data_IF_444599974446
#
_entry.id   IF_444599974446
#
_cell.length_a   1.000
_cell.length_b   1.000
_cell.length_c   1.000
_cell.angle_alpha   90.00
_cell.angle_beta   90.00
_cell.angle_gamma   90.00
#
_symmetry.space_group_name_H-M   'P 1'
#
loop_
_entity.id
_entity.type
_entity.pdbx_description
1 polymer ?
#
# COMPACT_ATOMS: atom_id res chain seq x y z
N UNK A 1 3.26 12.92 -16.82
CA UNK A 1 3.51 11.48 -16.83
C UNK A 1 4.57 10.67 -16.23
N UNK A 2 4.00 9.61 -15.40
CA UNK A 2 4.98 8.62 -15.48
C UNK A 2 5.30 7.69 -16.43
N UNK A 3 7.29 7.50 -16.69
CA UNK A 3 7.33 6.81 -17.74
C UNK A 3 7.30 5.35 -18.08
N UNK A 4 7.33 4.67 -16.27
CA UNK A 4 7.62 3.55 -16.66
C UNK A 4 6.36 3.10 -15.12
N UNK A 5 5.83 2.09 -15.02
CA UNK A 5 5.48 1.18 -14.24
C UNK A 5 6.15 -0.22 -13.92
N UNK A 6 6.43 -0.63 -12.39
CA UNK A 6 7.14 -1.78 -12.38
C UNK A 6 6.13 -2.39 -11.39
N UNK A 7 5.46 -3.80 -11.51
CA UNK A 7 4.96 -4.31 -10.86
C UNK A 7 5.89 -5.13 -10.02
N UNK A 8 6.30 -5.47 -8.70
CA UNK A 8 6.91 -6.38 -8.43
C UNK A 8 6.28 -7.39 -8.36
N UNK A 9 5.50 -7.69 -7.84
CA UNK A 9 4.32 -8.94 -8.07
C UNK A 9 3.12 -8.63 -8.49
N UNK A 10 2.80 -9.79 -9.19
CA UNK A 10 1.51 -9.82 -10.33
C UNK A 10 0.14 -9.15 -9.72
N UNK A 11 -0.72 -8.60 -9.64
CA UNK A 11 -1.97 -7.94 -9.21
C UNK A 11 -2.78 -9.29 -9.33
N UNK A 12 -3.60 -9.08 -7.91
CA UNK A 12 -4.31 -10.59 -8.22
C UNK A 12 -5.50 -10.29 -8.92
N UNK A 13 -5.96 -9.13 -9.22
CA UNK A 13 -6.66 -9.49 -10.45
C UNK A 13 -6.53 -8.13 -11.63
N UNK A 14 -7.40 -8.35 -12.59
CA UNK A 14 -7.18 -7.44 -14.03
C UNK A 14 -7.66 -6.06 -14.01
N UNK A 15 -8.18 -5.85 -13.09
CA UNK A 15 -8.90 -4.30 -12.68
C UNK A 15 -7.54 -3.52 -12.06
N UNK A 16 -7.15 -4.32 -11.53
CA UNK A 16 -6.10 -3.72 -10.20
C UNK A 16 -4.92 -3.85 -11.49
N UNK A 17 -4.62 -4.47 -12.45
CA UNK A 17 -3.42 -4.75 -13.18
C UNK A 17 -3.48 -3.43 -14.13
N UNK A 18 -4.37 -3.30 -14.85
CA UNK A 18 -5.06 -1.87 -15.46
C UNK A 18 -5.29 -0.50 -14.64
N UNK A 19 -5.57 -0.37 -13.92
CA UNK A 19 -5.64 0.47 -12.94
C UNK A 19 -4.08 0.94 -12.66
N UNK A 20 -3.47 0.20 -12.29
CA UNK A 20 -1.82 0.25 -12.07
C UNK A 20 -0.98 1.26 -13.50
N UNK A 21 -1.39 0.16 -14.34
CA UNK A 21 -0.80 0.65 -15.79
C UNK A 21 -1.06 1.75 -16.34
N UNK A 22 -2.61 2.06 -16.14
CA UNK A 22 -2.88 3.33 -16.35
C UNK A 22 -2.59 4.33 -15.91
N UNK A 23 -1.33 4.55 -14.79
CA UNK A 23 -0.59 5.84 -14.53
C UNK A 23 0.61 5.74 -15.70
N UNK A 24 0.93 5.36 -16.49
CA UNK A 24 1.88 5.69 -17.60
C UNK A 24 0.77 6.20 -19.26
N UNK A 25 1.59 6.46 -19.88
CA UNK A 25 0.80 6.56 -21.62
C UNK A 25 -0.24 7.69 -21.68
N UNK A 26 0.12 8.96 -20.66
CA UNK A 26 -0.92 9.45 -21.08
C UNK A 26 -0.55 11.09 -22.29
N UNK A 27 -1.69 11.35 -22.43
CA UNK A 27 -1.48 12.48 -23.75
C UNK A 27 -0.45 12.28 -24.68
N UNK A 28 -0.45 10.99 -25.69
CA UNK A 28 -0.57 10.63 -27.19
C UNK A 28 1.45 9.94 -26.17
N UNK A 29 1.70 10.43 -25.25
CA UNK A 29 3.38 9.74 -25.04
C UNK A 29 2.93 8.12 -24.78
N UNK A 30 4.37 7.77 -25.25
CA UNK A 30 4.82 6.06 -24.85
C UNK A 30 4.97 5.96 -23.49
N UNK A 31 4.57 5.09 -23.04
CA UNK A 31 5.22 4.55 -21.63
C UNK A 31 4.86 3.06 -21.61
N UNK A 32 6.20 2.45 -20.55
CA UNK A 32 6.47 1.00 -20.38
C UNK A 32 5.59 0.77 -19.08
N UNK A 33 5.02 -0.41 -18.97
CA UNK A 33 4.97 -1.10 -17.85
C UNK A 33 5.49 -2.58 -17.44
N UNK A 34 6.75 -3.05 -16.84
CA UNK A 34 6.95 -4.35 -16.40
C UNK A 34 6.12 -4.84 -15.44
N UNK A 35 6.63 -6.32 -15.20
CA UNK A 35 5.87 -6.93 -14.09
C UNK A 35 6.56 -7.92 -14.05
N UNK A 36 7.19 -8.17 -12.68
CA UNK A 36 7.91 -9.47 -12.23
C UNK A 36 7.01 -10.25 -12.16
N UNK A 37 7.20 -11.78 -12.99
CA UNK A 37 5.94 -13.52 -12.15
C UNK A 37 6.86 -13.83 -11.71
N UNK A 38 6.57 -14.79 -10.99
CA UNK A 38 6.72 -16.19 -10.82
C UNK A 38 6.56 -17.57 -11.96
N UNK A 39 6.48 -18.94 -11.52
CA UNK A 39 5.80 -19.81 -12.44
C UNK A 39 4.44 -20.00 -12.18
N UNK A 40 4.23 -19.76 -11.04
CA UNK A 40 2.91 -20.14 -10.36
C UNK A 40 1.84 -18.64 -10.46
N UNK A 41 1.85 -17.45 -11.07
CA UNK A 41 1.37 -16.54 -11.52
C UNK A 41 1.11 -16.68 -12.84
N UNK A 42 1.82 -17.94 -13.54
CA UNK A 42 1.18 -17.92 -15.04
C UNK A 42 -0.17 -18.29 -15.18
N UNK A 43 -1.56 -18.18 -14.53
CA UNK A 43 -2.58 -18.59 -14.75
C UNK A 43 -3.28 -17.28 -14.45
N UNK A 44 -2.58 -16.24 -13.56
CA UNK A 44 -3.19 -14.53 -13.21
C UNK A 44 -2.38 -13.65 -14.58
N UNK A 45 -1.35 -14.35 -15.12
CA UNK A 45 -1.14 -13.91 -16.86
C UNK A 45 -1.82 -13.80 -17.72
N UNK A 46 -1.98 -15.41 -17.92
CA UNK A 46 -3.26 -15.59 -19.10
C UNK A 46 -4.83 -15.24 -18.64
N UNK A 47 -5.39 -14.85 -17.68
CA UNK A 47 -6.62 -13.81 -16.90
C UNK A 47 -6.21 -12.72 -17.30
N UNK A 48 -4.83 -12.22 -17.40
CA UNK A 48 -5.16 -9.95 -17.75
C UNK A 48 -4.88 -10.67 -19.61
N UNK A 49 -3.87 -11.46 -19.86
CA UNK A 49 -3.86 -11.12 -21.43
C UNK A 49 -5.38 -11.49 -21.94
N UNK A 50 -6.25 -12.42 -21.71
CA UNK A 50 -8.02 -12.55 -21.88
C UNK A 50 -8.10 -11.34 -22.44
N UNK A 51 -7.82 -10.42 -21.17
CA UNK A 51 -8.46 -9.18 -21.08
C UNK A 51 -8.09 -8.14 -21.80
N UNK A 52 -6.88 -8.14 -21.96
CA UNK A 52 -6.26 -6.84 -22.70
C UNK A 52 -6.70 -7.38 -24.11
N UNK A 53 -6.33 -9.21 -24.75
CA UNK A 53 -7.03 -9.20 -26.04
C UNK A 53 -5.42 -9.27 -26.79
N UNK A 54 -4.10 -9.33 -26.11
CA UNK A 54 -2.75 -9.36 -26.28
C UNK A 54 -2.10 -10.12 -25.94
N UNK A 55 -0.92 -10.54 -26.01
CA UNK A 55 -0.57 -11.87 -25.16
C UNK A 55 0.95 -10.94 -24.88
N UNK A 56 1.38 -10.98 -23.73
CA UNK A 56 2.37 -9.90 -23.06
C UNK A 56 3.62 -10.43 -23.38
N UNK A 57 4.39 -9.98 -23.73
CA UNK A 57 5.65 -10.54 -24.20
C UNK A 57 6.92 -10.79 -23.10
N UNK A 58 7.85 -11.74 -22.98
CA UNK A 58 8.14 -11.98 -22.05
C UNK A 58 9.68 -12.13 -21.64
N UNK A 59 9.84 -11.32 -21.26
CA UNK A 59 11.26 -10.99 -21.45
C UNK A 59 12.26 -11.41 -19.83
N UNK A 60 12.96 -12.19 -20.69
CA UNK A 60 14.47 -12.58 -19.64
C UNK A 60 15.74 -12.06 -19.98
N UNK A 61 16.77 -12.00 -18.87
CA UNK A 61 17.13 -11.17 -18.32
C UNK A 61 18.88 -12.69 -18.71
N UNK A 62 19.54 -12.50 -19.89
CA UNK A 62 20.77 -12.85 -19.89
C UNK A 62 21.64 -13.27 -18.96
N UNK A 63 22.14 -14.12 -18.44
CA UNK A 63 23.20 -14.33 -17.10
C UNK A 63 22.38 -14.06 -15.75
N UNK A 64 21.37 -14.02 -15.65
CA UNK A 64 20.44 -14.63 -14.40
C UNK A 64 20.20 -15.64 -13.75
N UNK A 65 20.47 -16.09 -12.67
CA UNK A 65 19.85 -17.53 -12.60
C UNK A 65 18.64 -17.30 -11.89
N UNK A 66 17.53 -17.70 -12.65
CA UNK A 66 15.80 -18.45 -12.25
C UNK A 66 15.88 -19.22 -10.99
N UNK A 67 16.91 -19.92 -10.40
CA UNK A 67 16.88 -21.36 -9.68
C UNK A 67 16.08 -20.48 -8.35
N UNK A 68 15.26 -21.27 -7.97
CA UNK A 68 14.63 -20.55 -6.23
C UNK A 68 15.69 -20.26 -5.32
N UNK A 69 15.84 -19.56 -4.64
CA UNK A 69 16.83 -19.13 -3.56
C UNK A 69 16.73 -20.60 -2.64
N UNK A 70 17.82 -21.01 -2.09
CA UNK A 70 17.98 -22.23 -0.99
C UNK A 70 17.26 -21.15 0.12
N UNK A 71 16.76 -22.49 0.41
CA UNK A 71 15.21 -22.46 1.59
C UNK A 71 15.79 -21.79 2.63
N UNK A 72 15.75 -20.29 3.26
CA UNK A 72 16.21 -19.66 4.45
C UNK A 72 16.52 -20.63 5.50
N UNK A 73 17.40 -20.94 5.77
CA UNK A 73 17.25 -21.89 7.10
C UNK A 73 16.71 -21.07 8.20
N UNK A 74 15.77 -21.29 9.11
CA UNK A 74 15.56 -20.84 10.14
C UNK A 74 16.14 -20.85 11.37
N UNK A 75 17.04 -21.57 11.34
CA UNK A 75 17.99 -21.28 12.29
C UNK A 75 18.54 -20.59 12.56
N UNK A 76 18.80 -19.35 11.47
CA UNK A 76 19.55 -17.90 11.99
C UNK A 76 18.49 -17.14 11.95
N UNK A 77 17.24 -17.46 12.88
CA UNK A 77 15.98 -16.52 13.19
C UNK A 77 17.06 -15.23 14.16
N UNK A 78 17.84 -14.18 14.21
CA UNK A 78 17.95 -13.13 14.50
C UNK A 78 17.31 -12.93 15.65
N UNK A 79 17.52 -12.97 17.01
CA UNK A 79 16.82 -13.48 18.17
C UNK A 79 15.84 -12.11 18.32
N UNK A 80 14.43 -12.46 18.04
CA UNK A 80 13.59 -11.29 18.10
C UNK A 80 14.07 -10.87 19.64
N UNK A 81 14.45 -9.28 19.07
CA UNK A 81 14.60 -8.55 20.07
C UNK A 81 13.26 -8.13 20.82
N UNK A 82 13.34 -8.62 22.04
CA UNK A 82 12.38 -8.01 23.26
C UNK A 82 11.54 -6.68 22.99
N UNK A 83 10.19 -6.60 22.68
CA UNK A 83 9.61 -5.52 22.60
C UNK A 83 10.63 -4.46 23.95
N UNK A 84 11.75 -3.50 23.44
CA UNK A 84 12.02 -3.03 24.31
C UNK A 84 11.17 -2.46 25.51
N UNK A 85 10.78 -2.03 26.62
CA UNK A 85 9.35 -2.36 27.43
C UNK A 85 9.40 -0.84 26.75
N UNK A 86 8.37 -1.01 26.54
CA UNK A 86 8.04 0.57 26.17
C UNK A 86 7.69 1.75 27.63
N UNK A 87 8.67 2.91 27.54
CA UNK A 87 8.89 3.53 28.83
C UNK A 87 7.49 4.09 29.24
N UNK A 88 6.70 3.24 29.77
CA UNK A 88 5.60 4.28 30.37
C UNK A 88 5.76 5.77 30.88
N UNK A 89 5.57 6.26 30.37
CA UNK A 89 4.73 7.90 29.96
C UNK A 89 3.91 7.38 31.28
N UNK A 90 4.27 7.79 32.22
CA UNK A 90 3.49 8.45 33.71
C UNK A 90 2.89 9.49 32.92
N UNK A 91 1.50 9.18 32.66
CA UNK A 91 0.77 10.71 32.21
C UNK A 91 0.50 10.67 34.09
N UNK A 92 1.06 11.66 34.79
CA UNK A 92 -0.02 12.56 35.43
C UNK A 92 -1.27 13.10 35.47
N UNK A 93 -2.68 12.77 36.19
CA UNK A 93 -3.86 13.46 36.02
C UNK A 93 -3.23 14.60 36.10
N UNK A 94 -3.65 15.67 34.78
CA UNK A 94 -3.62 17.23 35.01
C UNK A 94 -5.00 17.50 35.87
N UNK A 95 -4.72 17.52 37.41
CA UNK A 95 -5.98 17.95 38.08
C UNK A 95 -6.08 19.46 37.51
N UNK A 96 -7.38 19.32 36.42
CA UNK A 96 -7.83 21.33 36.91
C UNK A 96 -8.64 20.98 37.93
N UNK A 97 -8.39 21.26 39.21
CA UNK A 97 -9.79 22.18 40.45
C UNK A 97 -8.66 23.23 41.06
N UNK A 98 -8.97 24.82 40.86
CA UNK A 98 -10.30 25.25 40.95
C UNK A 98 -10.53 26.28 40.94
N UNK A 99 -11.58 27.14 40.69
CA UNK A 99 -11.93 28.46 40.74
C UNK A 99 -11.17 29.48 39.87
N UNK A 100 -11.35 30.18 39.22
CA UNK A 100 -12.84 31.93 39.61
C UNK A 100 -12.76 32.58 38.31
N UNK A 101 -13.83 32.83 37.86
CA UNK A 101 -13.59 34.19 37.20
C UNK A 101 -13.44 34.53 35.90
N UNK A 102 -14.51 34.57 34.66
CA UNK A 102 -14.71 35.46 34.13
C UNK A 102 -15.53 34.98 32.96
N UNK A 103 -16.75 34.96 32.91
CA UNK A 103 -17.79 35.66 32.16
C UNK A 103 -17.78 35.43 30.53
N UNK A 104 -18.25 34.49 30.41
CA UNK A 104 -19.71 35.64 28.63
C UNK A 104 -20.71 34.49 28.92
N UNK A 105 -22.14 35.29 28.76
CA UNK A 105 -23.05 35.05 28.95
C UNK A 105 -24.03 34.44 28.07
N UNK A 106 -24.85 33.26 28.60
CA UNK A 106 -25.92 32.43 27.66
C UNK A 106 -26.94 33.38 27.17
N UNK A 107 -27.67 33.79 26.06
CA UNK A 107 -28.31 34.08 25.54
C UNK A 107 -29.90 33.09 25.56
N UNK A 108 -30.93 33.05 26.27
CA UNK A 108 -31.40 32.05 26.36
C UNK A 108 -32.90 32.23 24.62
N UNK A 109 -32.79 31.08 24.31
CA UNK A 109 -33.99 30.96 23.24
C UNK A 109 -35.47 31.43 23.84
N UNK A 110 -36.26 32.61 22.93
CA UNK A 110 -37.31 32.44 23.41
C UNK A 110 -38.67 31.60 22.04
N UNK A 111 -39.13 31.10 23.09
CA UNK A 111 -40.44 30.35 22.35
C UNK A 111 -41.59 31.57 22.72
N UNK A 112 -42.19 31.66 21.28
CA UNK A 112 -44.05 31.68 21.37
C UNK A 112 -44.80 32.44 20.31
N UNK A 113 -45.21 31.42 19.41
CA UNK A 113 -46.59 31.86 18.72
C UNK A 113 -46.46 32.07 17.32
N UNK A 114 -47.55 31.79 16.65
CA UNK A 114 -48.30 32.70 15.99
C UNK A 114 -49.10 31.27 15.07
#
# INVERSE_FOLDING_TARGET
>A
CISHVINFDIPDTTDAYTHRIGRTGRAAKTGDAFTFITREDEPLVRSIERVLGEKIERCTLEGFDYKPAPSRNTDTARPQREPQQQWKKKKKPMSWTSAAALSYKKKPARKAAM
#
